data_IF_016998714960
#
_entry.id   IF_016998714960
#
_cell.length_a   1.000
_cell.length_b   1.000
_cell.length_c   1.000
_cell.angle_alpha   90.00
_cell.angle_beta   90.00
_cell.angle_gamma   90.00
#
_symmetry.space_group_name_H-M   'P 1'
#
loop_
_entity.id
_entity.type
_entity.pdbx_description
1 polymer ?
#
# COMPACT_ATOMS: atom_id res chain seq x y z
N UNK A 1 12.29 4.48 23.68
CA UNK A 1 10.75 3.23 23.25
C UNK A 1 11.62 3.41 21.66
N UNK A 2 12.10 2.33 21.10
CA UNK A 2 12.12 1.96 19.84
C UNK A 2 10.92 1.61 19.29
N UNK A 3 10.48 2.68 18.23
CA UNK A 3 8.85 2.26 17.15
C UNK A 3 9.42 1.07 15.87
N UNK A 4 8.94 -0.11 15.97
CA UNK A 4 8.95 -1.07 14.53
C UNK A 4 8.18 -0.20 13.67
N UNK A 5 8.71 -0.14 13.06
CA UNK A 5 8.53 0.26 11.17
C UNK A 5 8.27 -1.14 11.23
N UNK A 6 6.93 -1.73 10.16
CA UNK A 6 6.95 -2.70 9.56
C UNK A 6 7.03 -2.56 8.38
N UNK A 7 7.63 -3.69 7.19
CA UNK A 7 7.19 -3.31 5.57
C UNK A 7 6.21 -4.51 5.18
N UNK A 8 5.35 -4.20 5.06
CA UNK A 8 4.27 -5.09 3.74
C UNK A 8 4.64 -4.72 2.54
N UNK A 9 4.96 -5.77 1.98
CA UNK A 9 4.92 -6.12 0.45
C UNK A 9 3.61 -6.19 -0.54
N UNK A 10 3.00 -5.04 -1.39
CA UNK A 10 1.52 -6.10 -1.73
C UNK A 10 1.51 -5.73 -3.55
N UNK A 11 1.15 -6.65 -3.39
CA UNK A 11 1.15 -7.52 -5.54
C UNK A 11 -0.03 -6.68 -5.98
N UNK A 12 0.30 -6.08 -7.13
CA UNK A 12 -1.29 -5.73 -8.03
C UNK A 12 -1.61 -7.57 -8.80
N UNK A 13 -2.89 -7.43 -9.39
CA UNK A 13 -3.01 -8.16 -9.71
C UNK A 13 -2.57 -8.48 -11.05
N UNK A 14 -2.34 -7.56 -11.64
CA UNK A 14 -1.68 -7.33 -13.18
C UNK A 14 -0.60 -6.28 -12.86
N UNK A 15 0.55 -5.84 -14.08
CA UNK A 15 1.61 -4.70 -14.42
C UNK A 15 0.99 -3.78 -14.37
N UNK A 16 1.00 -2.55 -13.68
CA UNK A 16 0.62 -1.40 -13.93
C UNK A 16 1.68 -0.78 -15.29
N UNK A 17 1.08 0.05 -16.31
CA UNK A 17 1.37 0.76 -17.01
C UNK A 17 1.99 2.36 -16.47
N UNK A 18 2.78 2.80 -16.70
CA UNK A 18 3.59 4.06 -16.61
C UNK A 18 2.43 4.81 -15.89
N UNK A 19 1.41 5.20 -17.02
CA UNK A 19 0.59 6.17 -17.01
C UNK A 19 -0.33 5.50 -15.56
N UNK A 20 -1.13 4.41 -15.22
CA UNK A 20 -1.53 3.72 -14.12
C UNK A 20 -0.83 3.45 -13.13
N UNK A 21 1.11 3.86 -13.20
CA UNK A 21 1.25 3.66 -12.10
C UNK A 21 1.44 5.48 -11.57
N UNK A 22 1.39 6.14 -12.37
CA UNK A 22 1.71 7.64 -12.16
C UNK A 22 0.34 8.12 -11.42
N UNK A 23 -0.93 7.66 -12.25
CA UNK A 23 -2.42 7.84 -11.59
C UNK A 23 -2.08 7.07 -10.26
N UNK A 24 -1.86 5.93 -10.23
CA UNK A 24 -1.93 5.41 -8.78
C UNK A 24 -1.23 5.91 -7.32
N UNK A 25 0.03 6.85 -7.65
CA UNK A 25 1.09 7.14 -6.89
C UNK A 25 0.15 8.19 -6.33
N UNK A 26 -0.56 9.22 -7.25
CA UNK A 26 -1.24 10.64 -6.97
C UNK A 26 -2.59 10.28 -5.89
N UNK A 27 -3.07 8.76 -6.41
CA UNK A 27 -4.15 8.51 -5.30
C UNK A 27 -3.64 7.95 -3.78
N UNK A 28 -2.39 7.56 -3.93
CA UNK A 28 -1.55 6.73 -2.62
C UNK A 28 -1.15 7.88 -1.43
N UNK A 29 -0.77 9.03 -2.42
CA UNK A 29 -0.77 9.93 -1.19
C UNK A 29 -1.03 10.82 -0.67
N UNK A 30 -2.68 10.49 -0.76
CA UNK A 30 -3.73 10.26 0.46
C UNK A 30 -3.54 9.54 1.86
N UNK A 31 -2.97 8.57 0.92
CA UNK A 31 -2.45 6.96 2.28
C UNK A 31 -1.92 7.27 3.36
N UNK A 32 -0.17 8.60 3.03
CA UNK A 32 0.03 9.39 3.94
C UNK A 32 -0.20 10.14 4.81
N UNK A 33 -1.80 10.70 4.73
CA UNK A 33 -2.87 11.58 6.18
C UNK A 33 -2.79 10.24 6.86
N UNK A 34 -3.46 9.12 6.95
CA UNK A 34 -3.40 8.08 7.47
C UNK A 34 -2.54 7.63 9.07
N UNK A 35 -2.90 8.28 9.85
CA UNK A 35 -1.99 7.68 11.28
C UNK A 35 -1.20 6.40 10.93
N UNK A 36 -0.32 6.15 11.06
CA UNK A 36 0.31 4.81 11.17
C UNK A 36 1.12 4.44 9.69
N UNK A 37 0.66 5.50 8.32
CA UNK A 37 1.60 5.07 7.16
C UNK A 37 2.78 5.83 7.61
N UNK A 38 3.81 5.09 7.25
CA UNK A 38 5.19 5.85 7.31
C UNK A 38 5.84 6.49 5.71
N UNK A 39 5.68 5.27 5.21
CA UNK A 39 5.99 5.68 3.56
C UNK A 39 5.51 4.59 2.57
N UNK A 40 5.72 4.84 1.03
CA UNK A 40 4.90 4.12 -0.03
C UNK A 40 5.78 4.14 -0.84
N UNK A 41 6.15 2.96 -1.71
CA UNK A 41 6.75 3.29 -3.00
C UNK A 41 5.70 2.16 -3.97
N UNK A 42 5.40 2.53 -4.85
CA UNK A 42 5.14 1.90 -5.86
C UNK A 42 5.70 1.53 -7.37
N UNK A 43 6.49 0.37 -7.44
CA UNK A 43 7.42 0.19 -8.53
C UNK A 43 6.01 -1.23 -9.51
N UNK A 44 5.67 -0.68 -10.48
CA UNK A 44 5.35 -1.53 -11.52
C UNK A 44 4.42 -2.68 -11.13
N UNK A 45 4.48 -3.91 -10.67
CA UNK A 45 3.64 -4.34 -9.97
C UNK A 45 3.36 -4.80 -8.46
N UNK A 46 4.38 -3.61 -7.78
CA UNK A 46 4.60 -4.55 -5.75
C UNK A 46 4.54 -2.69 -5.58
N UNK A 47 3.54 -2.77 -4.68
CA UNK A 47 3.76 -1.60 -3.75
C UNK A 47 4.26 -1.94 -2.39
N UNK A 48 4.86 -1.30 -1.81
CA UNK A 48 6.07 -1.49 -1.17
C UNK A 48 4.99 -0.55 0.42
N UNK A 49 4.84 -0.43 1.50
CA UNK A 49 3.96 -0.05 2.75
C UNK A 49 4.98 -0.21 4.00
N UNK A 50 5.41 0.95 4.34
CA UNK A 50 6.29 1.10 5.79
C UNK A 50 4.90 1.45 6.50
N UNK A 51 4.49 1.03 7.41
CA UNK A 51 3.88 1.16 8.78
C UNK A 51 4.20 0.75 10.57
N UNK A 52 3.19 1.76 10.99
CA UNK A 52 3.92 1.30 12.54
C UNK A 52 2.85 0.59 13.46
N UNK A 53 3.21 -0.79 13.46
CA UNK A 53 2.18 -1.91 14.21
C UNK A 53 1.35 -1.16 15.24
N UNK A 54 1.91 -0.19 15.65
CA UNK A 54 0.72 0.46 16.99
C UNK A 54 -0.44 0.73 16.36
N UNK A 55 -0.32 1.15 15.20
CA UNK A 55 -1.86 1.93 14.72
C UNK A 55 -2.63 0.93 13.40
N UNK A 56 -1.66 0.13 12.51
CA UNK A 56 -2.18 -0.64 11.62
C UNK A 56 -1.53 -1.82 11.63
N UNK A 57 -2.84 -2.63 11.24
CA UNK A 57 -2.12 -3.85 10.41
C UNK A 57 -2.69 -4.62 9.12
N UNK A 58 -1.63 -5.18 8.42
CA UNK A 58 -1.79 -5.41 6.90
C UNK A 58 -3.01 -5.94 6.48
N UNK A 59 -4.15 -6.29 7.47
CA UNK A 59 -5.74 -6.51 6.48
C UNK A 59 -6.28 -4.90 6.69
N UNK A 60 -5.87 -4.35 7.26
CA UNK A 60 -6.58 -2.66 7.39
C UNK A 60 -5.46 -2.01 6.39
N UNK A 61 -4.71 -2.00 5.75
CA UNK A 61 -3.61 -1.24 4.85
C UNK A 61 -4.42 -1.98 3.34
N UNK A 62 -4.93 -3.13 3.77
CA UNK A 62 -5.09 -3.43 2.47
C UNK A 62 -6.74 -3.24 2.07
N UNK A 63 -7.33 -3.22 3.51
CA UNK A 63 -9.05 -2.61 2.89
C UNK A 63 -8.66 -1.27 2.46
N UNK A 64 -7.92 -0.49 2.85
CA UNK A 64 -7.73 0.83 2.64
C UNK A 64 -7.33 0.69 0.97
N UNK A 65 -7.10 -0.08 0.48
CA UNK A 65 -6.39 -0.18 -0.83
C UNK A 65 -7.13 -0.59 -1.08
N UNK A 66 -8.08 -1.32 -1.04
CA UNK A 66 -9.51 -1.80 -1.59
C UNK A 66 -10.66 -0.39 -1.76
N UNK A 67 -10.72 0.09 -0.68
CA UNK A 67 -11.59 1.14 -1.19
C UNK A 67 -11.04 2.59 -2.25
N UNK A 68 -9.57 2.53 -2.35
CA UNK A 68 -9.01 3.62 -3.45
C UNK A 68 -9.23 2.70 -4.71
N UNK A 69 -9.49 1.44 -4.87
CA UNK A 69 -9.49 0.74 -6.25
C UNK A 69 -8.02 0.51 -6.68
N UNK A 70 -7.09 0.24 -5.77
CA UNK A 70 -5.87 -0.82 -5.92
C UNK A 70 -6.07 -1.77 -6.00
N UNK A 71 -5.66 -2.64 -7.52
CA UNK A 71 -5.96 -3.69 -7.86
C UNK A 71 -5.17 -5.04 -7.42
N UNK A 72 -5.10 -5.00 -5.89
CA UNK A 72 -4.69 -6.00 -5.25
C UNK A 72 -4.96 -7.09 -5.76
N UNK A 73 -3.66 -8.15 -5.65
CA UNK A 73 -4.09 -9.75 -5.69
C UNK A 73 -4.41 -10.39 -4.84
N UNK A 74 -5.95 -10.61 -4.82
CA UNK A 74 -6.40 -11.80 -4.23
C UNK A 74 -5.11 -12.96 -4.40
N UNK A 75 -4.95 -13.16 -2.98
CA UNK A 75 -4.12 -14.75 -2.44
C UNK A 75 -5.43 -15.45 -3.15
N UNK A 76 -5.08 -16.23 -3.62
CA UNK A 76 -5.96 -17.60 -4.02
C UNK A 76 -5.69 -18.37 -3.13
N UNK A 77 -6.56 -18.44 -2.23
CA UNK A 77 -6.20 -19.88 -1.17
C UNK A 77 -6.09 -21.07 -1.71
#
# INVERSE_FOLDING_TARGET
MKRFNQLEVIHSRHLLSLKQQEQMRCRLQQLLKVTGIVSLCLDSQVLFVEYSDEFLDPGSIKRLLLEMGFPLKEKVQ
#
